data_IF_872877159699
#
_entry.id   IF_872877159699
#
_cell.length_a   1.000
_cell.length_b   1.000
_cell.length_c   1.000
_cell.angle_alpha   90.00
_cell.angle_beta   90.00
_cell.angle_gamma   90.00
#
_symmetry.space_group_name_H-M   'P 1'
#
loop_
_entity.id
_entity.type
_entity.pdbx_description
1 polymer ?
#
# COMPACT_ATOMS: atom_id res chain seq x y z
N UNK A 1 10.69 1.76 10.67
CA UNK A 1 11.26 0.88 9.55
C UNK A 1 12.06 1.25 8.40
N UNK A 2 11.73 2.11 7.27
CA UNK A 2 12.12 2.82 6.30
C UNK A 2 13.65 3.49 6.94
N UNK A 3 13.95 3.88 7.87
CA UNK A 3 15.45 4.07 8.13
C UNK A 3 16.12 3.30 8.30
N UNK A 4 15.45 1.88 8.78
CA UNK A 4 16.88 1.24 8.66
C UNK A 4 17.33 0.80 7.46
N UNK A 5 16.32 0.62 6.40
CA UNK A 5 17.09 0.41 5.35
C UNK A 5 17.64 1.76 4.66
N UNK A 6 17.61 3.16 4.64
CA UNK A 6 18.39 4.11 4.35
C UNK A 6 19.91 4.09 3.52
N UNK A 7 20.59 3.30 4.92
CA UNK A 7 22.48 3.31 4.64
C UNK A 7 22.89 2.37 3.47
N UNK A 8 22.09 0.96 4.20
CA UNK A 8 22.73 -0.08 3.22
C UNK A 8 21.58 -1.01 2.91
N UNK A 9 20.54 -0.64 2.11
CA UNK A 9 19.21 -1.00 2.25
C UNK A 9 19.39 -2.60 1.42
N UNK A 10 20.15 -3.32 0.39
CA UNK A 10 20.65 -4.49 -0.28
C UNK A 10 20.99 -5.49 1.57
N UNK A 11 21.93 -5.03 1.80
CA UNK A 11 22.53 -5.90 2.74
C UNK A 11 21.42 -6.25 3.77
N UNK A 12 20.62 -5.05 4.38
CA UNK A 12 19.96 -5.13 5.68
C UNK A 12 18.72 -6.02 4.75
N UNK A 13 18.47 -5.90 3.63
CA UNK A 13 17.05 -6.44 3.21
C UNK A 13 17.19 -8.19 2.88
N UNK A 14 18.44 -8.49 2.22
CA UNK A 14 18.73 -9.79 2.40
C UNK A 14 19.03 -10.82 3.76
N UNK A 15 20.02 -9.56 4.42
CA UNK A 15 19.71 -10.40 6.09
C UNK A 15 18.37 -10.53 6.78
N UNK A 16 17.54 -9.49 6.40
CA UNK A 16 16.09 -9.67 6.76
C UNK A 16 15.05 -10.73 6.61
N UNK A 17 15.36 -11.00 5.06
CA UNK A 17 15.08 -12.27 4.16
C UNK A 17 15.32 -13.45 4.78
N UNK A 18 16.67 -13.47 4.88
CA UNK A 18 17.17 -14.79 5.45
C UNK A 18 16.54 -15.16 6.79
N UNK A 19 16.45 -13.81 8.16
CA UNK A 19 15.97 -14.28 9.31
C UNK A 19 14.31 -14.46 8.81
N UNK A 20 13.38 -14.22 8.12
CA UNK A 20 12.34 -14.69 7.90
C UNK A 20 12.18 -15.93 7.53
N UNK A 21 13.18 -16.25 6.51
CA UNK A 21 12.86 -18.24 6.19
C UNK A 21 13.29 -18.52 7.17
N UNK A 22 14.09 -18.35 7.92
CA UNK A 22 14.34 -19.06 9.15
C UNK A 22 13.34 -19.11 10.44
N UNK A 23 12.65 -17.97 10.18
CA UNK A 23 11.49 -17.87 11.37
C UNK A 23 10.43 -18.64 10.90
N UNK A 24 10.07 -18.63 9.39
CA UNK A 24 8.82 -19.31 9.03
C UNK A 24 9.70 -21.25 9.12
N UNK A 25 10.45 -21.14 8.94
CA UNK A 25 11.27 -22.60 8.90
C UNK A 25 11.01 -23.20 10.87
N UNK A 26 10.96 -22.39 11.31
CA UNK A 26 10.56 -23.06 12.83
C UNK A 26 9.25 -23.76 12.87
N UNK A 27 8.28 -23.61 12.30
CA UNK A 27 6.88 -24.08 12.08
C UNK A 27 6.48 -24.88 10.72
N UNK A 28 7.38 -25.53 10.13
CA UNK A 28 7.47 -26.46 9.38
C UNK A 28 7.93 -27.80 9.05
N UNK A 29 7.50 -28.76 8.94
CA UNK A 29 7.83 -29.58 8.97
C UNK A 29 9.62 -30.15 8.16
N UNK A 30 9.71 -29.49 7.08
CA UNK A 30 11.05 -29.14 6.16
C UNK A 30 11.40 -27.28 5.71
N UNK A 31 12.62 -27.24 5.37
CA UNK A 31 12.49 -25.96 5.38
C UNK A 31 12.09 -25.45 4.02
N UNK A 32 11.18 -24.47 4.08
CA UNK A 32 10.51 -24.06 2.66
C UNK A 32 11.25 -23.78 1.64
N UNK A 33 12.47 -23.12 1.64
CA UNK A 33 13.35 -24.03 0.75
C UNK A 33 13.47 -24.77 -0.05
N UNK A 34 12.92 -25.77 0.28
CA UNK A 34 12.53 -27.00 -0.40
C UNK A 34 11.68 -27.14 -0.93
N UNK A 35 10.76 -26.40 -0.80
CA UNK A 35 9.43 -26.27 -2.05
C UNK A 35 9.81 -25.31 -2.75
N UNK A 36 10.17 -24.21 -2.99
CA UNK A 36 10.31 -22.72 -3.46
C UNK A 36 10.82 -23.43 -5.20
N UNK A 37 10.31 -22.87 -6.29
CA UNK A 37 10.76 -22.95 -7.58
C UNK A 37 12.35 -22.24 -7.49
N UNK A 38 13.14 -22.73 -8.81
CA UNK A 38 14.35 -22.36 -8.58
C UNK A 38 14.38 -22.18 -10.40
N UNK A 39 15.13 -21.17 -10.39
CA UNK A 39 15.50 -20.25 -11.44
C UNK A 39 16.51 -21.45 -12.61
N UNK A 40 16.85 -20.82 -13.58
CA UNK A 40 18.09 -21.16 -14.61
C UNK A 40 19.32 -21.08 -14.27
N UNK A 41 19.52 -20.21 -12.95
CA UNK A 41 20.73 -20.93 -12.34
C UNK A 41 20.71 -21.21 -11.28
N UNK A 42 19.30 -22.00 -10.45
CA UNK A 42 19.49 -22.95 -9.70
C UNK A 42 19.33 -22.27 -8.30
N UNK A 43 18.45 -20.65 -8.15
CA UNK A 43 18.66 -19.88 -7.27
C UNK A 43 17.11 -19.91 -6.84
N UNK A 44 16.48 -20.06 -5.65
CA UNK A 44 14.99 -19.72 -5.27
C UNK A 44 14.56 -18.61 -5.58
N UNK A 45 13.53 -19.17 -6.28
CA UNK A 45 12.49 -17.69 -6.93
C UNK A 45 11.83 -17.39 -5.88
N UNK A 46 12.34 -15.86 -4.81
CA UNK A 46 12.12 -15.05 -3.94
C UNK A 46 12.63 -13.72 -4.25
N UNK A 47 11.79 -12.76 -4.22
CA UNK A 47 12.09 -11.61 -4.11
C UNK A 47 11.57 -11.03 -3.04
N UNK A 48 12.34 -9.97 -2.01
CA UNK A 48 12.48 -8.93 -1.33
C UNK A 48 12.15 -7.70 -1.31
N UNK A 49 11.44 -7.14 -0.45
CA UNK A 49 11.33 -5.59 -0.70
C UNK A 49 11.56 -5.02 -0.14
N UNK A 50 12.54 -4.15 0.60
CA UNK A 50 12.17 -2.88 1.71
C UNK A 50 11.25 -2.23 1.60
N UNK A 51 10.82 -1.71 2.70
CA UNK A 51 10.29 -0.19 2.88
C UNK A 51 10.79 1.57 1.51
N UNK A 52 12.50 0.75 1.27
CA UNK A 52 12.87 2.18 0.50
C UNK A 52 12.73 1.47 -0.83
N UNK A 53 13.02 -0.10 -1.09
CA UNK A 53 12.62 -0.47 -2.35
C UNK A 53 10.77 -0.30 -3.25
N UNK A 54 9.93 -0.40 -1.76
CA UNK A 54 8.91 0.12 -2.45
C UNK A 54 8.66 0.95 -2.62
N UNK A 55 8.77 2.05 -2.17
CA UNK A 55 8.97 3.48 -2.74
C UNK A 55 9.86 3.65 -3.77
N UNK A 56 11.11 3.60 -4.29
CA UNK A 56 11.58 3.80 -5.48
C UNK A 56 11.05 2.59 -6.64
N UNK A 57 10.68 1.51 -6.75
CA UNK A 57 10.24 0.63 -7.76
C UNK A 57 8.66 0.66 -7.84
N UNK A 58 7.94 1.11 -7.01
CA UNK A 58 6.51 0.94 -7.06
C UNK A 58 5.37 2.24 -6.65
N UNK A 59 6.15 3.26 -5.83
CA UNK A 59 6.15 4.44 -5.63
C UNK A 59 4.85 4.21 -4.44
N UNK A 60 5.40 3.04 -3.72
CA UNK A 60 4.79 3.28 -2.45
C UNK A 60 5.21 4.55 -1.19
N UNK A 61 4.56 5.49 -1.03
CA UNK A 61 5.25 6.19 0.11
C UNK A 61 6.03 5.92 1.58
N UNK A 62 7.27 5.88 1.80
CA UNK A 62 7.90 5.31 2.62
C UNK A 62 7.77 3.81 2.68
N UNK A 63 6.95 2.98 1.50
CA UNK A 63 6.74 1.68 1.63
C UNK A 63 5.50 1.46 2.21
N UNK A 64 4.35 2.84 2.28
CA UNK A 64 3.03 2.55 3.09
C UNK A 64 1.60 2.11 1.93
N UNK A 65 1.57 0.53 2.49
CA UNK A 65 0.54 0.38 1.26
C UNK A 65 -0.61 0.90 1.35
N UNK A 66 -1.26 1.44 2.10
CA UNK A 66 -1.92 2.57 2.15
C UNK A 66 -1.68 4.06 1.57
N UNK A 67 -0.20 4.25 0.98
CA UNK A 67 -0.10 5.42 -0.08
C UNK A 67 -0.15 6.43 0.76
N UNK A 68 -0.63 6.23 2.27
CA UNK A 68 -0.47 7.94 3.08
C UNK A 68 -0.94 6.93 4.79
N UNK A 69 -0.99 8.00 5.76
CA UNK A 69 -1.26 7.59 7.13
C UNK A 69 -2.38 6.98 7.33
N UNK A 70 -2.58 6.16 8.31
CA UNK A 70 -4.46 5.89 8.53
C UNK A 70 -4.39 7.02 8.90
N UNK A 71 -5.82 7.51 8.72
CA UNK A 71 -6.94 8.74 9.10
C UNK A 71 -8.11 8.21 9.66
N UNK A 72 -8.50 8.77 10.71
CA UNK A 72 -9.79 8.42 11.23
C UNK A 72 -11.11 8.39 10.19
N UNK A 73 -12.00 7.43 10.28
CA UNK A 73 -12.96 7.31 9.43
C UNK A 73 -13.68 8.32 9.41
N UNK A 74 -14.57 8.46 10.55
CA UNK A 74 -15.50 9.73 11.03
C UNK A 74 -15.30 11.02 10.58
N UNK A 75 -16.10 11.24 10.20
CA UNK A 75 -15.89 13.52 10.03
C UNK A 75 -15.51 13.90 11.34
N UNK A 76 -14.72 14.82 11.54
CA UNK A 76 -14.29 15.57 13.08
C UNK A 76 -15.02 16.74 13.20
N UNK A 77 -15.04 17.55 11.88
CA UNK A 77 -16.29 18.80 11.92
C UNK A 77 -18.21 18.65 11.32
N UNK A 78 -18.71 19.20 11.58
CA UNK A 78 -19.98 19.05 10.70
C UNK A 78 -19.49 19.20 9.38
N UNK A 79 -18.70 20.08 8.93
CA UNK A 79 -18.94 20.87 7.65
C UNK A 79 -18.13 19.82 6.12
N UNK A 80 -17.50 18.66 7.48
CA UNK A 80 -17.26 17.41 6.38
C UNK A 80 -18.50 16.04 6.25
N UNK A 81 -19.20 17.10 7.13
CA UNK A 81 -20.94 15.58 6.67
C UNK A 81 -21.50 15.64 5.56
N UNK A 82 -21.33 14.59 4.81
CA UNK A 82 -21.84 14.22 3.73
C UNK A 82 -20.86 14.34 2.48
N UNK A 83 -19.30 14.90 2.98
CA UNK A 83 -18.54 14.19 2.01
C UNK A 83 -17.89 12.89 1.49
N UNK A 84 -17.91 12.73 0.67
CA UNK A 84 -17.21 11.08 0.37
C UNK A 84 -15.90 10.67 0.65
N UNK A 85 -15.22 11.84 1.23
CA UNK A 85 -13.54 11.35 1.64
C UNK A 85 -12.44 10.95 0.72
N UNK A 86 -13.13 11.25 -0.65
CA UNK A 86 -12.13 11.13 -2.15
C UNK A 86 -11.92 12.73 -2.45
N UNK A 87 -12.37 13.41 -2.20
CA UNK A 87 -12.40 15.31 -2.56
C UNK A 87 -10.55 15.44 -1.77
N UNK A 88 -10.02 16.40 -3.10
CA UNK A 88 -9.09 17.34 -2.85
C UNK A 88 -8.95 18.99 -2.81
N UNK A 89 -8.04 19.75 -2.73
CA UNK A 89 -8.12 20.91 -2.69
C UNK A 89 -8.37 21.31 -4.15
N UNK A 90 -8.57 20.64 -5.15
CA UNK A 90 -8.52 20.58 -6.37
C UNK A 90 -9.99 20.18 -7.14
N UNK A 91 -10.77 21.01 -7.44
CA UNK A 91 -12.28 20.81 -7.64
C UNK A 91 -12.52 19.24 -8.36
N UNK A 92 -12.16 19.47 -9.62
CA UNK A 92 -11.99 18.13 -10.25
C UNK A 92 -10.79 16.49 -10.12
N UNK A 93 -10.31 16.72 -9.38
CA UNK A 93 -9.22 15.98 -8.89
C UNK A 93 -9.85 14.98 -7.32
N UNK A 94 -10.31 13.95 -7.63
CA UNK A 94 -10.34 12.50 -6.54
C UNK A 94 -9.35 11.76 -6.71
N UNK A 95 -9.54 11.44 -5.14
CA UNK A 95 -8.81 10.14 -5.01
C UNK A 95 -9.56 9.06 -5.23
N UNK A 96 -9.25 8.07 -5.32
CA UNK A 96 -10.20 6.53 -5.75
C UNK A 96 -9.10 5.51 -5.44
N UNK A 97 -8.29 5.62 -4.52
CA UNK A 97 -7.12 4.18 -4.06
C UNK A 97 -7.14 4.44 -2.69
N UNK A 98 -6.56 3.80 -2.14
CA UNK A 98 -6.28 3.34 -0.38
C UNK A 98 -5.48 4.57 -0.02
N UNK A 99 -5.25 5.86 -0.13
CA UNK A 99 -5.04 7.23 0.39
C UNK A 99 -6.30 7.70 0.47
N UNK A 100 -7.81 7.77 0.01
CA UNK A 100 -8.78 8.30 0.53
C UNK A 100 -9.06 7.88 1.78
N UNK A 101 -9.88 8.84 2.22
CA UNK A 101 -10.61 8.78 3.20
C UNK A 101 -11.38 7.30 3.30
N UNK A 102 -11.26 6.43 4.69
CA UNK A 102 -12.13 5.05 4.84
C UNK A 102 -11.56 4.23 3.38
N UNK A 103 -9.91 4.92 2.99
CA UNK A 103 -9.33 3.54 2.33
C UNK A 103 -8.63 2.24 2.86
N UNK A 104 -9.42 1.58 1.96
CA UNK A 104 -8.97 0.43 2.49
C UNK A 104 -8.63 -0.54 1.91
N UNK A 105 -7.52 -0.73 1.25
CA UNK A 105 -6.41 -1.41 -0.08
C UNK A 105 -7.46 -1.86 -0.97
N UNK A 106 -7.96 -3.06 -0.96
CA UNK A 106 -8.56 -3.87 -2.10
C UNK A 106 -10.19 -3.88 -1.71
N UNK A 107 -10.86 -2.82 -0.79
CA UNK A 107 -12.10 -2.95 -0.56
C UNK A 107 -13.15 -2.05 -1.51
N UNK A 108 -12.89 -1.13 -2.45
CA UNK A 108 -13.57 -1.04 -3.45
C UNK A 108 -14.01 0.48 -3.13
N UNK A 109 -13.83 0.33 -1.62
CA UNK A 109 -14.52 1.98 -1.19
C UNK A 109 -14.17 3.07 -1.91
N UNK A 110 -12.83 3.52 -1.60
CA UNK A 110 -12.15 4.69 -2.62
C UNK A 110 -12.93 4.87 -4.08
N UNK A 111 -12.90 3.81 -5.18
CA UNK A 111 -13.02 3.79 -6.14
C UNK A 111 -15.06 4.25 -6.43
N UNK A 112 -15.31 3.23 -5.67
CA UNK A 112 -17.06 4.01 -5.26
C UNK A 112 -16.96 5.44 -4.54
N UNK A 113 -16.56 5.65 -3.73
CA UNK A 113 -16.63 7.07 -3.49
C UNK A 113 -16.21 8.42 -4.47
N UNK A 114 -15.32 7.80 -4.95
CA UNK A 114 -15.06 9.00 -5.55
C UNK A 114 -15.61 8.85 -7.09
N UNK A 115 -16.59 8.08 -7.14
CA UNK A 115 -17.16 7.30 -8.41
C UNK A 115 -18.83 8.61 -8.26
N UNK A 116 -18.79 8.12 -6.75
CA UNK A 116 -20.07 9.17 -6.81
C UNK A 116 -19.81 10.45 -6.88
N UNK A 117 -18.86 11.28 -6.06
CA UNK A 117 -19.01 12.64 -6.01
C UNK A 117 -18.38 12.86 -7.49
N UNK A 118 -18.10 12.60 -8.43
CA UNK A 118 -17.90 12.40 -9.68
C UNK A 118 -18.85 12.88 -10.42
N UNK A 119 -20.54 11.82 -10.26
CA UNK A 119 -21.48 12.23 -10.78
C UNK A 119 -21.91 13.26 -9.89
N UNK A 120 -22.06 13.80 -9.14
CA UNK A 120 -22.65 14.83 -8.22
C UNK A 120 -22.21 16.19 -9.02
N UNK A 121 -20.98 15.98 -9.42
CA UNK A 121 -20.24 17.17 -9.99
C UNK A 121 -20.14 17.49 -11.25
N UNK A 122 -20.44 16.47 -12.26
CA UNK A 122 -21.40 16.80 -13.01
C UNK A 122 -22.61 17.16 -13.42
N UNK A 123 -23.61 16.29 -12.59
CA UNK A 123 -25.16 16.90 -12.28
C UNK A 123 -24.95 18.38 -12.23
N UNK A 124 -24.11 19.04 -11.48
CA UNK A 124 -23.83 20.19 -10.87
C UNK A 124 -23.10 21.06 -12.37
N UNK A 125 -22.87 20.51 -12.94
CA UNK A 125 -22.20 21.14 -14.30
C UNK A 125 -23.63 21.42 -15.63
N UNK A 126 -24.76 20.38 -15.46
CA UNK A 126 -25.79 20.46 -16.17
C UNK A 126 -26.68 21.82 -16.07
N UNK A 127 -27.19 22.13 -14.76
CA UNK A 127 -27.84 23.14 -14.01
C UNK A 127 -27.16 24.82 -14.32
#
# INVERSE_FOLDING_TARGET
PYRLFENDNERLRNEVAEKYLMGINRYLEEPIEKCLARDVNGIPCIEAMSAVDLENKIHLPKGNIFHGGLTWPFVETRDEAGLWGGETNHPNVLLCGSAARRGGAVSGIPGHNAAMKAMELLQMQIV
#
